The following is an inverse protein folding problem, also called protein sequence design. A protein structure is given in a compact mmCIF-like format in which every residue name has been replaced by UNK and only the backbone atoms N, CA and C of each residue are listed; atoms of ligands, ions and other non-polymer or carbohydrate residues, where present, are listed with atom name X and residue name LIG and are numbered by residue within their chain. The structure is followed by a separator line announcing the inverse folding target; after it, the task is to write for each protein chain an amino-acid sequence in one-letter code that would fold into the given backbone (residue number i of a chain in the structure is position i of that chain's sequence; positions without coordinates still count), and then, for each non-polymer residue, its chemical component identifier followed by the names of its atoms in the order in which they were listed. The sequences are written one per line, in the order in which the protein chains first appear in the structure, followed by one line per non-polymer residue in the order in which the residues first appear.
data_IF_147797309187
#
_entry.id   IF_147797309187
#
_cell.length_a   1.000
_cell.length_b   1.000
_cell.length_c   1.000
_cell.angle_alpha   90.00
_cell.angle_beta   90.00
_cell.angle_gamma   90.00
#
_symmetry.space_group_name_H-M   'P 1'
#
loop_
_entity.id
_entity.type
_entity.pdbx_description
1 polymer ?
#
# COMPACT_ATOMS: atom_id res chain seq x y z
N UNK A 1 13.01 12.45 -7.94
CA UNK A 1 12.41 13.34 -6.79
C UNK A 1 13.90 14.36 -6.59
N UNK A 2 14.97 13.40 -5.99
CA UNK A 2 16.48 13.88 -5.53
C UNK A 2 16.36 15.30 -6.39
N UNK A 3 16.50 15.36 -7.81
CA UNK A 3 16.80 16.39 -8.41
C UNK A 3 15.75 17.99 -8.64
N UNK A 4 14.56 18.07 -7.98
CA UNK A 4 14.06 18.95 -7.86
C UNK A 4 14.26 19.89 -6.48
N UNK A 5 15.66 20.59 -7.02
CA UNK A 5 16.15 21.68 -6.54
C UNK A 5 15.47 22.68 -6.35
N UNK A 6 14.71 23.31 -7.73
CA UNK A 6 13.84 24.30 -7.83
C UNK A 6 12.40 24.07 -8.49
N UNK A 7 11.44 24.69 -7.82
CA UNK A 7 10.18 24.27 -8.08
C UNK A 7 9.04 24.55 -7.23
N UNK A 8 8.33 25.34 -7.44
CA UNK A 8 7.27 26.15 -5.78
C UNK A 8 5.91 24.77 -5.34
N UNK A 9 6.42 23.06 -6.26
CA UNK A 9 5.32 22.32 -5.69
C UNK A 9 6.36 20.95 -5.01
N UNK A 10 6.28 20.77 -4.04
CA UNK A 10 7.28 19.61 -3.36
C UNK A 10 6.59 18.60 -3.41
N UNK A 11 6.96 17.55 -3.29
CA UNK A 11 6.42 15.80 -3.45
C UNK A 11 7.12 15.09 -2.11
N UNK A 12 6.46 14.16 -1.85
CA UNK A 12 6.53 13.19 -1.02
C UNK A 12 6.46 11.74 -1.51
N UNK A 13 6.96 10.45 -0.91
CA UNK A 13 6.72 9.23 -1.08
C UNK A 13 7.04 8.66 0.11
N UNK A 14 5.77 8.29 0.20
CA UNK A 14 5.46 7.74 1.63
C UNK A 14 5.64 5.80 1.15
N UNK A 15 6.26 4.95 2.30
CA UNK A 15 6.95 3.92 2.06
C UNK A 15 5.90 3.18 3.30
N UNK A 16 4.96 2.35 2.90
CA UNK A 16 4.70 1.71 3.70
C UNK A 16 4.22 0.20 4.03
N UNK A 17 4.62 -0.23 5.49
CA UNK A 17 4.38 -1.89 5.80
C UNK A 17 3.36 -2.05 6.46
N UNK A 18 2.46 -3.07 5.95
CA UNK A 18 1.28 -3.92 6.07
C UNK A 18 1.36 -4.56 7.41
N UNK A 19 1.20 -4.77 8.27
CA UNK A 19 1.26 -5.92 9.45
C UNK A 19 0.74 -6.90 9.32
N UNK A 20 1.32 -8.28 9.15
CA UNK A 20 0.42 -9.53 8.75
C UNK A 20 -0.62 -9.45 7.40
N UNK A 21 -0.14 -8.74 6.34
CA UNK A 21 -1.16 -8.42 5.80
C UNK A 21 -1.88 -9.46 5.10
N UNK A 22 -1.71 -10.80 4.88
CA UNK A 22 -2.32 -11.95 4.88
C UNK A 22 -3.30 -12.41 5.62
N UNK A 23 -3.23 -12.50 7.22
CA UNK A 23 -3.34 -12.73 8.17
C UNK A 23 -4.98 -12.17 8.27
N UNK A 24 -4.64 -10.68 8.25
CA UNK A 24 -5.98 -9.62 8.59
C UNK A 24 -7.11 -9.54 7.45
N UNK A 25 -6.62 -9.74 6.22
CA UNK A 25 -7.84 -9.56 4.70
C UNK A 25 -8.97 -10.25 5.68
N UNK A 26 -9.66 -9.11 5.77
CA UNK A 26 -11.53 -9.37 6.50
C UNK A 26 -12.61 -10.07 4.88
N UNK A 27 -13.13 -10.99 5.21
CA UNK A 27 -13.21 -12.13 4.22
C UNK A 27 -14.79 -10.98 3.60
N UNK A 28 -15.31 -10.26 4.18
CA UNK A 28 -16.90 -9.50 4.32
C UNK A 28 -15.85 -8.77 2.94
N UNK A 29 -15.18 -8.04 3.27
CA UNK A 29 -14.18 -7.02 2.45
C UNK A 29 -13.90 -7.66 0.80
N UNK A 30 -13.28 -9.23 1.19
CA UNK A 30 -13.18 -9.66 -0.04
C UNK A 30 -13.96 -9.92 -0.96
N UNK A 31 -15.25 -10.90 -0.17
CA UNK A 31 -15.98 -10.80 -0.87
C UNK A 31 -16.87 -9.87 -2.01
N UNK A 32 -16.96 -8.33 -1.08
CA UNK A 32 -17.35 -7.33 -1.99
C UNK A 32 -16.46 -7.04 -2.60
N UNK A 33 -15.25 -7.10 -3.11
CA UNK A 33 -14.04 -6.66 -3.97
C UNK A 33 -14.62 -7.62 -5.36
N UNK A 34 -14.61 -8.90 -5.14
CA UNK A 34 -14.89 -10.08 -6.02
C UNK A 34 -16.38 -9.35 -6.81
N UNK A 35 -17.43 -8.95 -5.92
CA UNK A 35 -18.51 -8.82 -6.62
C UNK A 35 -18.59 -7.48 -7.51
N UNK A 36 -17.79 -6.13 -7.10
CA UNK A 36 -17.77 -4.94 -7.66
C UNK A 36 -16.87 -5.49 -8.82
N UNK A 37 -16.06 -6.15 -8.91
CA UNK A 37 -15.00 -6.36 -10.23
C UNK A 37 -16.42 -7.52 -10.89
N UNK A 38 -17.00 -7.40 -10.81
CA UNK A 38 -18.44 -8.28 -11.59
C UNK A 38 -18.34 -10.16 -11.78
N UNK A 39 -17.78 -10.65 -10.48
CA UNK A 39 -17.42 -11.88 -10.61
C UNK A 39 -18.97 -11.97 -10.45
N UNK A 40 -19.37 -13.13 -10.81
CA UNK A 40 -20.85 -14.09 -10.21
C UNK A 40 -20.93 -14.45 -8.95
N UNK A 41 -21.71 -14.57 -8.64
CA UNK A 41 -21.82 -14.99 -7.16
C UNK A 41 -21.73 -16.44 -6.92
N UNK A 42 -22.09 -17.35 -7.81
CA UNK A 42 -21.48 -18.63 -8.14
C UNK A 42 -20.18 -18.84 -7.52
N UNK A 43 -19.28 -17.93 -9.00
CA UNK A 43 -18.06 -18.61 -8.49
C UNK A 43 -17.81 -17.10 -7.33
N UNK A 44 -17.92 -15.98 -6.83
CA UNK A 44 -17.44 -15.82 -5.58
C UNK A 44 -17.93 -16.93 -4.25
N UNK A 45 -18.58 -17.37 -3.86
CA UNK A 45 -19.76 -18.36 -3.41
C UNK A 45 -18.14 -19.58 -3.38
N UNK A 46 -17.72 -20.00 -4.53
CA UNK A 46 -16.80 -21.41 -4.45
C UNK A 46 -15.17 -20.78 -4.06
N UNK A 47 -14.92 -19.42 -4.09
CA UNK A 47 -13.71 -18.66 -3.74
C UNK A 47 -13.50 -18.69 -2.17
N UNK A 48 -14.76 -18.30 -1.76
CA UNK A 48 -14.86 -17.55 -0.58
C UNK A 48 -15.19 -19.12 0.10
N UNK A 49 -15.81 -20.48 -0.28
CA UNK A 49 -15.79 -21.54 0.16
C UNK A 49 -14.27 -22.32 0.19
N UNK A 50 -13.41 -21.81 -0.58
CA UNK A 50 -12.15 -22.28 -0.38
C UNK A 50 -11.31 -21.67 0.68
N UNK A 51 -11.60 -20.52 1.27
CA UNK A 51 -11.15 -19.82 2.38
C UNK A 51 -11.41 -19.82 3.25
N UNK A 52 -12.76 -19.94 3.82
CA UNK A 52 -13.44 -20.21 5.10
C UNK A 52 -13.80 -21.51 5.18
N UNK A 53 -13.44 -22.44 4.68
CA UNK A 53 -13.59 -23.83 4.99
C UNK A 53 -12.10 -24.64 5.88
N UNK A 54 -11.10 -23.77 5.61
CA UNK A 54 -9.88 -24.03 6.52
C UNK A 54 -9.78 -24.16 7.91
N UNK A 55 -9.42 -24.92 8.35
CA UNK A 55 -8.97 -25.35 9.83
C UNK A 55 -7.37 -25.37 10.44
N UNK A 56 -6.92 -25.25 11.27
CA UNK A 56 -5.72 -25.80 11.76
C UNK A 56 -5.77 -26.20 13.19
N UNK A 57 -4.44 -26.89 13.14
CA UNK A 57 -4.44 -28.06 14.28
C UNK A 57 -2.68 -27.04 14.84
N UNK A 58 -2.43 -27.07 15.76
CA UNK A 58 -1.31 -26.91 16.52
C UNK A 58 -0.85 -28.28 16.91
N UNK A 59 0.32 -28.60 16.58
CA UNK A 59 1.38 -29.78 16.33
C UNK A 59 2.56 -29.68 17.71
N UNK A 60 2.09 -30.31 18.48
CA UNK A 60 3.29 -30.38 19.63
C UNK A 60 3.78 -32.09 19.95
N UNK A 61 4.81 -32.17 19.87
CA UNK A 61 5.71 -33.65 19.86
C UNK A 61 5.10 -34.39 18.87
N UNK A 62 4.70 -33.70 17.55
CA UNK A 62 4.41 -34.51 16.57
C UNK A 62 3.09 -34.84 16.45
N UNK A 63 1.94 -34.88 17.44
CA UNK A 63 0.86 -34.58 17.64
C UNK A 63 -0.37 -33.62 16.98
N UNK A 64 -1.08 -33.27 16.90
CA UNK A 64 -1.82 -32.63 16.32
C UNK A 64 -2.92 -32.62 17.29
N UNK A 65 -3.11 -30.94 17.88
CA UNK A 65 -4.06 -30.91 18.86
C UNK A 65 -4.62 -29.80 18.61
N UNK A 66 -5.76 -29.53 18.96
CA UNK A 66 -7.13 -28.47 18.54
C UNK A 66 -7.55 -28.55 17.23
N UNK A 67 -8.33 -27.66 17.17
CA UNK A 67 -9.20 -27.26 15.95
C UNK A 67 -9.33 -25.65 15.89
N UNK A 68 -8.68 -25.13 15.10
CA UNK A 68 -8.63 -23.24 15.28
C UNK A 68 -9.40 -23.56 13.56
N UNK A 69 -10.39 -22.45 13.73
CA UNK A 69 -10.73 -22.48 12.26
C UNK A 69 -10.94 -20.04 12.07
N UNK A 70 -10.04 -20.36 11.20
CA UNK A 70 -9.96 -18.78 11.22
C UNK A 70 -11.47 -18.50 10.92
N UNK A 71 -11.32 -16.49 11.65
CA UNK A 71 -12.93 -15.71 11.11
C UNK A 71 -12.47 -14.86 9.97
N UNK A 72 -10.80 -14.55 9.76
CA UNK A 72 -10.60 -13.63 8.60
C UNK A 72 -9.33 -13.94 7.99
N UNK A 73 -8.62 -14.05 6.71
CA UNK A 73 -7.01 -14.25 6.37
C UNK A 73 -7.12 -14.87 5.42
N UNK A 74 -6.29 -14.81 5.08
CA UNK A 74 -5.79 -15.58 3.14
C UNK A 74 -4.42 -16.72 3.86
N UNK A 75 -4.87 -17.89 3.50
CA UNK A 75 -4.16 -18.99 4.34
C UNK A 75 -2.32 -18.90 3.50
N UNK A 76 -1.34 -18.42 3.86
CA UNK A 76 0.03 -18.14 3.25
C UNK A 76 0.25 -19.87 3.12
N UNK A 77 0.87 -19.86 1.78
CA UNK A 77 1.91 -20.88 1.30
C UNK A 77 0.78 -21.51 0.66
N UNK A 78 -1.17 -21.01 0.37
CA UNK A 78 -1.97 -21.47 -0.58
C UNK A 78 -1.61 -20.94 -1.40
N UNK A 79 -1.48 -21.80 -3.02
CA UNK A 79 -1.75 -21.07 -4.31
C UNK A 79 -2.55 -20.02 -4.43
N UNK A 80 -3.66 -19.92 -4.22
CA UNK A 80 -4.62 -19.13 -4.33
C UNK A 80 -4.65 -18.04 -3.41
N UNK A 81 -4.28 -17.60 -2.62
CA UNK A 81 -3.76 -16.72 -1.44
C UNK A 81 -3.19 -15.76 -2.41
N UNK A 82 -2.00 -15.47 -3.17
CA UNK A 82 -1.59 -14.39 -3.54
C UNK A 82 -2.87 -13.58 -4.55
N UNK A 83 -2.96 -14.46 -5.63
CA UNK A 83 -4.17 -14.27 -6.60
C UNK A 83 -5.29 -13.09 -5.30
N UNK A 84 -5.70 -13.97 -4.83
CA UNK A 84 -6.78 -13.17 -3.78
C UNK A 84 -6.52 -11.89 -2.90
N UNK A 85 -4.87 -11.60 -2.66
CA UNK A 85 -4.25 -11.04 -2.33
C UNK A 85 -4.01 -9.42 -2.77
N UNK A 86 -3.97 -9.73 -4.73
CA UNK A 86 -4.43 -8.85 -5.23
C UNK A 86 -5.51 -8.47 -5.63
N UNK A 87 -6.72 -8.96 -5.05
CA UNK A 87 -8.11 -8.38 -4.87
C UNK A 87 -7.88 -7.17 -3.97
N UNK A 88 -7.10 -7.87 -3.01
CA UNK A 88 -7.22 -6.61 -2.25
C UNK A 88 -7.01 -5.51 -2.36
N UNK A 89 -5.61 -5.77 -2.62
CA UNK A 89 -4.71 -4.56 -3.22
C UNK A 89 -5.43 -3.95 -4.67
N UNK A 90 -5.96 -4.73 -5.30
CA UNK A 90 -6.83 -3.61 -6.50
C UNK A 90 -8.12 -2.54 -5.67
N UNK A 91 -8.38 -3.08 -4.94
CA UNK A 91 -9.30 -2.21 -3.72
C UNK A 91 -9.05 -1.28 -3.35
N UNK A 92 -7.76 -1.04 -2.63
CA UNK A 92 -6.78 0.12 -2.17
C UNK A 92 -6.29 1.36 -3.98
N UNK A 93 -5.35 0.54 -4.94
CA UNK A 93 -5.47 1.01 -5.66
C UNK A 93 -7.01 1.67 -6.45
N UNK A 94 -7.88 1.46 -6.63
CA UNK A 94 -9.28 1.41 -7.39
C UNK A 94 -9.81 2.78 -6.54
N UNK A 95 -9.72 3.05 -4.67
CA UNK A 95 -9.15 3.97 -3.99
C UNK A 95 -8.74 5.35 -4.66
N UNK A 96 -7.09 5.10 -4.73
CA UNK A 96 -6.40 5.65 -4.96
C UNK A 96 -6.47 6.27 -6.53
N UNK A 97 -6.69 5.85 -7.51
CA UNK A 97 -7.59 5.97 -8.66
C UNK A 97 -8.78 6.90 -8.80
N UNK A 98 -9.72 6.83 -7.91
CA UNK A 98 -11.01 7.37 -7.95
C UNK A 98 -10.50 8.60 -7.04
N UNK A 99 -9.35 8.88 -6.16
CA UNK A 99 -8.56 10.54 -5.54
C UNK A 99 -7.86 11.26 -6.87
N UNK A 100 -7.38 10.36 -7.58
CA UNK A 100 -6.64 11.36 -8.60
C UNK A 100 -7.98 11.46 -9.67
N UNK A 101 -8.86 10.95 -10.23
CA UNK A 101 -9.84 11.64 -11.00
C UNK A 101 -10.55 12.56 -10.73
N UNK A 102 -10.84 12.64 -9.01
CA UNK A 102 -11.22 13.72 -8.47
C UNK A 102 -10.22 14.98 -7.94
N UNK A 103 -9.50 14.71 -8.69
CA UNK A 103 -8.03 15.82 -8.22
C UNK A 103 -7.76 16.29 -6.91
N UNK A 104 -8.27 15.15 -5.81
CA UNK A 104 -7.83 15.35 -4.30
C UNK A 104 -6.44 14.82 -4.16
N UNK A 105 -5.80 13.88 -5.11
CA UNK A 105 -4.55 13.31 -5.01
C UNK A 105 -3.55 13.87 -6.63
N UNK A 106 -2.78 13.99 -6.23
CA UNK A 106 -1.61 14.31 -7.24
C UNK A 106 -0.50 12.97 -7.48
N UNK A 107 -0.35 12.20 -8.24
CA UNK A 107 1.35 11.42 -8.51
C UNK A 107 2.49 12.45 -8.97
N UNK A 108 3.22 11.91 -8.70
CA UNK A 108 4.66 12.10 -9.52
C UNK A 108 5.05 11.76 -10.88
N UNK A 109 5.41 12.51 -11.46
CA UNK A 109 6.00 12.08 -13.16
C UNK A 109 7.44 12.30 -12.69
N UNK A 110 7.76 11.52 -13.17
CA UNK A 110 9.66 11.28 -13.64
C UNK A 110 10.09 12.48 -14.47
N UNK A 111 9.62 12.35 -15.25
CA UNK A 111 9.91 13.75 -16.72
C UNK A 111 8.55 14.43 -17.22
N UNK A 112 8.55 15.50 -18.18
CA UNK A 112 7.64 16.43 -17.94
C UNK A 112 6.26 15.39 -19.34
N UNK A 113 6.93 14.46 -19.74
CA UNK A 113 5.99 13.47 -20.50
C UNK A 113 5.83 12.15 -20.08
N UNK A 114 6.25 11.49 -18.65
CA UNK A 114 5.86 10.04 -18.47
C UNK A 114 4.64 10.11 -17.24
N UNK A 115 3.90 9.16 -17.67
CA UNK A 115 3.21 9.05 -16.35
C UNK A 115 2.89 9.57 -15.51
N UNK A 116 2.20 9.90 -14.81
CA UNK A 116 2.36 10.17 -13.32
C UNK A 116 1.13 9.04 -12.48
N UNK A 117 2.44 8.80 -11.57
CA UNK A 117 2.00 7.61 -10.32
C UNK A 117 2.26 7.69 -9.16
N UNK A 118 0.66 7.54 -8.82
CA UNK A 118 0.62 7.90 -7.14
C UNK A 118 0.75 6.68 -6.12
N UNK A 119 0.62 5.68 -7.01
CA UNK A 119 1.37 4.22 -5.78
C UNK A 119 1.87 3.38 -6.55
N UNK A 120 2.69 2.57 -6.21
CA UNK A 120 3.38 1.41 -6.47
C UNK A 120 2.71 0.07 -5.24
N UNK A 121 2.13 -0.76 -5.50
CA UNK A 121 2.30 -1.93 -4.98
C UNK A 121 2.57 -3.06 -4.71
N UNK A 122 2.74 -4.12 -3.98
CA UNK A 122 3.86 -5.29 -4.19
C UNK A 122 3.74 -6.18 -3.24
N UNK A 123 2.84 -7.15 -2.95
CA UNK A 123 2.56 -7.66 -1.37
C UNK A 123 2.51 -6.48 -0.42
N UNK A 124 3.03 -7.37 0.98
CA UNK A 124 2.91 -6.33 2.25
C UNK A 124 3.54 -5.00 1.87
N UNK A 125 4.44 -4.74 0.48
CA UNK A 125 5.05 -3.27 0.71
C UNK A 125 4.72 -2.37 -0.41
N UNK A 126 3.97 -1.13 0.11
CA UNK A 126 3.63 0.06 -0.51
C UNK A 126 4.06 1.43 -0.80
N UNK A 127 3.72 1.83 -1.75
CA UNK A 127 4.66 3.08 -2.18
C UNK A 127 3.91 3.56 -2.61
N UNK A 128 3.18 5.18 -2.14
CA UNK A 128 2.44 6.00 -2.14
C UNK A 128 3.24 7.49 -3.11
N UNK A 129 2.74 7.99 -3.27
CA UNK A 129 3.13 9.31 -4.09
C UNK A 129 2.44 10.69 -4.24
N UNK A 130 2.55 11.46 -3.44
CA UNK A 130 1.99 12.76 -4.10
C UNK A 130 2.05 14.01 -3.69
N UNK A 131 1.76 14.87 -3.47
CA UNK A 131 2.25 16.71 -3.45
C UNK A 131 2.65 16.60 -2.11
N UNK A 132 3.89 17.31 -1.31
CA UNK A 132 3.90 17.82 -0.06
C UNK A 132 3.24 18.85 0.31
N UNK A 133 2.12 18.63 0.57
CA UNK A 133 1.14 19.84 1.14
C UNK A 133 0.05 19.31 1.95
N UNK A 134 -0.19 19.93 2.95
CA UNK A 134 -1.08 19.81 3.92
C UNK A 134 -2.62 19.11 3.50
N UNK A 135 -3.65 19.30 2.56
CA UNK A 135 -4.53 18.68 2.25
C UNK A 135 -4.02 17.24 1.69
N UNK A 136 -3.22 17.43 0.60
CA UNK A 136 -3.10 15.68 -0.10
C UNK A 136 -2.44 14.80 1.29
N UNK A 137 -1.50 15.12 2.28
CA UNK A 137 -1.37 14.25 3.10
C UNK A 137 -2.22 14.21 4.08
N UNK A 138 -3.50 15.05 4.53
CA UNK A 138 -4.52 14.75 5.14
C UNK A 138 -5.30 13.61 4.64
N UNK A 139 -5.51 14.04 3.34
CA UNK A 139 -6.40 13.04 2.44
C UNK A 139 -5.99 11.87 2.14
N UNK A 140 -4.86 11.83 1.63
CA UNK A 140 -3.92 9.84 1.97
C UNK A 140 -3.58 8.98 3.52
N UNK A 141 -4.14 10.03 4.15
CA UNK A 141 -4.32 9.95 5.86
C UNK A 141 -6.12 9.20 6.14
N UNK A 142 -6.69 9.60 5.69
CA UNK A 142 -8.32 9.49 5.63
C UNK A 142 -8.73 8.22 4.54
N UNK A 143 -7.48 8.18 3.46
CA UNK A 143 -7.57 7.17 2.35
C UNK A 143 -7.42 6.09 3.37
N UNK A 144 -6.12 5.95 3.96
CA UNK A 144 -5.37 4.74 4.35
C UNK A 144 -6.55 4.30 5.61
N UNK A 145 -6.97 5.03 6.25
CA UNK A 145 -7.66 4.55 7.37
C UNK A 145 -9.15 3.89 6.83
N UNK A 146 -10.07 4.76 5.88
CA UNK A 146 -10.31 3.73 5.01
C UNK A 146 -10.69 2.52 4.58
N UNK A 147 -9.15 2.44 3.65
CA UNK A 147 -9.05 1.12 3.33
C UNK A 147 -8.55 -0.01 4.55
N UNK A 148 -8.01 0.76 5.89
CA UNK A 148 -8.06 -0.02 7.19
C UNK A 148 -9.14 -0.82 7.53
N UNK A 149 -10.51 0.47 7.81
CA UNK A 149 -11.46 -0.03 8.16
C UNK A 149 -11.97 -0.82 7.51
N UNK A 150 -12.10 -1.42 5.99
CA UNK A 150 -13.10 -1.98 5.13
C UNK A 150 -12.21 -3.29 5.10
N UNK A 151 -11.09 -3.24 5.01
CA UNK A 151 -10.12 -4.38 4.49
C UNK A 151 -9.55 -5.11 5.92
N UNK A 152 -9.84 -5.01 6.72
CA UNK A 152 -8.81 -5.23 8.04
C UNK A 152 -7.56 -4.97 8.30
N UNK A 153 -6.72 -4.41 7.01
CA UNK A 153 -5.56 -3.90 7.21
C UNK A 153 -5.04 -3.44 8.04
N UNK A 154 -3.91 -3.50 9.00
CA UNK A 154 -2.75 -2.67 9.50
C UNK A 154 -1.92 -1.57 9.04
N UNK A 155 -1.47 -0.42 9.42
CA UNK A 155 -0.12 -0.09 8.98
C UNK A 155 0.06 -0.09 9.78
N UNK A 156 1.38 -0.80 10.00
CA UNK A 156 2.68 -0.67 10.98
C UNK A 156 3.32 0.78 10.72
N UNK A 157 2.93 1.74 11.64
CA UNK A 157 3.82 3.26 11.65
C UNK A 157 5.02 3.21 11.67
N UNK A 158 5.60 2.23 12.91
CA UNK A 158 7.01 2.10 13.51
C UNK A 158 7.85 1.31 11.83
N UNK A 159 7.57 0.80 11.28
CA UNK A 159 8.11 0.08 10.50
C UNK A 159 7.75 1.22 9.04
N UNK A 160 7.19 2.22 8.83
CA UNK A 160 6.58 2.85 7.65
C UNK A 160 7.49 4.81 7.60
N UNK A 161 7.58 4.70 6.87
CA UNK A 161 8.65 6.16 6.60
C UNK A 161 8.09 6.57 5.31
N UNK A 162 8.59 7.97 5.51
CA UNK A 162 8.39 9.44 4.68
C UNK A 162 9.72 9.80 4.10
N UNK A 163 10.06 10.16 2.41
CA UNK A 163 10.84 10.85 2.13
C UNK A 163 9.79 11.51 1.45
N UNK A 164 10.67 13.12 1.66
CA UNK A 164 10.71 14.65 1.07
C UNK A 164 11.65 15.30 -0.06
N UNK A 165 10.78 15.11 -1.09
CA UNK A 165 11.71 16.71 -1.78
C UNK A 165 12.43 17.86 -1.08
N UNK A 166 13.40 17.99 -1.62
CA UNK A 166 14.39 19.06 -0.68
C UNK A 166 13.90 20.56 -1.01
N UNK A 167 12.95 20.29 -1.34
CA UNK A 167 12.39 21.81 -1.85
C UNK A 167 11.17 22.43 -0.66
N UNK A 168 10.93 21.40 0.35
CA UNK A 168 10.35 21.57 1.74
C UNK A 168 10.90 21.81 2.57
N UNK A 169 10.24 22.54 3.28
CA UNK A 169 10.97 23.74 4.81
C UNK A 169 10.99 22.32 5.94
N UNK A 170 11.25 22.87 6.73
CA UNK A 170 11.44 21.40 8.19
C UNK A 170 10.22 21.53 8.36
N UNK A 171 9.75 22.72 8.67
CA UNK A 171 8.53 23.16 9.76
C UNK A 171 7.24 22.31 9.18
N UNK A 172 7.31 22.11 7.30
CA UNK A 172 6.04 21.70 6.70
C UNK A 172 6.27 20.40 6.42
N UNK A 173 7.76 19.62 6.42
CA UNK A 173 7.88 18.36 7.11
C UNK A 173 6.89 17.92 8.48
N UNK A 174 7.87 18.48 9.38
CA UNK A 174 7.19 18.07 10.54
C UNK A 174 5.91 18.01 10.52
N UNK A 175 5.12 19.21 10.28
CA UNK A 175 3.75 19.24 10.13
C UNK A 175 3.21 17.93 9.89
N UNK A 176 3.51 17.59 8.34
CA UNK A 176 2.47 16.33 7.58
C UNK A 176 3.21 15.41 8.16
N UNK A 177 4.69 14.95 8.88
CA UNK A 177 4.48 13.73 9.43
C UNK A 177 3.87 13.33 10.66
N UNK A 178 3.42 14.21 11.28
CA UNK A 178 2.50 14.85 12.41
C UNK A 178 1.17 13.97 12.19
N UNK A 179 0.76 14.13 10.58
CA UNK A 179 -0.54 13.85 10.48
C UNK A 179 -0.29 12.52 10.10
N UNK A 180 0.69 12.02 9.36
CA UNK A 180 1.19 10.84 8.81
C UNK A 180 1.47 9.63 9.76
N UNK A 181 1.82 10.20 11.05
CA UNK A 181 2.46 9.15 11.85
C UNK A 181 3.55 8.16 11.75
N UNK A 182 4.47 8.60 10.87
CA UNK A 182 5.78 8.05 10.51
C UNK A 182 6.73 8.79 10.22
N UNK A 183 8.06 8.08 10.51
CA UNK A 183 9.23 8.66 10.37
C UNK A 183 10.01 9.16 9.44
N UNK A 184 10.38 10.23 9.52
CA UNK A 184 11.42 10.60 7.65
C UNK A 184 12.56 10.02 7.64
N UNK A 185 12.69 9.67 6.42
CA UNK A 185 14.07 9.21 6.08
C UNK A 185 14.95 9.66 5.00
N UNK A 186 15.97 9.72 5.06
CA UNK A 186 16.34 10.40 3.58
C UNK A 186 16.80 9.73 2.97
N UNK A 187 16.55 8.46 2.20
CA UNK A 187 16.10 7.40 1.36
C UNK A 187 15.76 6.24 2.06
N UNK A 188 14.84 5.40 1.21
CA UNK A 188 14.60 3.84 1.45
C UNK A 188 15.96 3.22 1.29
N UNK A 189 16.36 2.82 2.26
CA UNK A 189 17.32 1.72 2.13
C UNK A 189 17.27 0.70 1.20
N UNK A 190 16.02 -0.33 0.89
CA UNK A 190 15.49 -1.59 0.65
C UNK A 190 14.17 -0.89 0.39
N UNK A 191 14.01 -1.62 -1.30
CA UNK A 191 11.85 -1.76 -1.46
C UNK A 191 12.25 -3.43 -2.56
N UNK A 192 11.54 -4.02 -1.96
CA UNK A 192 11.99 -5.70 -2.92
C UNK A 192 12.59 -5.91 -2.73
N UNK A 193 13.66 -6.29 -1.24
CA UNK A 193 14.70 -6.65 -1.28
C UNK A 193 15.84 -6.02 -2.35
N UNK A 194 15.42 -4.70 -3.03
CA UNK A 194 16.64 -4.26 -3.61
C UNK A 194 17.04 -2.72 -3.31
N UNK A 195 17.98 -2.92 -3.23
CA UNK A 195 18.64 -1.12 -2.53
C UNK A 195 18.35 -0.27 -3.29
N UNK A 196 17.07 0.41 -2.78
CA UNK A 196 16.99 2.06 -3.46
C UNK A 196 17.74 2.64 -3.77
N UNK A 197 18.41 2.62 -4.37
CA UNK A 197 19.52 4.06 -4.21
C UNK A 197 19.23 5.20 -5.19
N UNK A 198 18.37 6.01 -5.06
CA UNK A 198 17.48 7.58 -5.12
C UNK A 198 18.62 8.69 -5.36
N UNK A 199 20.14 8.16 -4.92
CA UNK A 199 21.04 9.13 -5.21
C UNK A 199 22.11 8.84 -6.39
N UNK A 200 22.17 9.76 -6.94
CA UNK A 200 23.15 9.85 -8.36
C UNK A 200 22.96 9.02 -9.77
N UNK A 201 22.04 8.52 -9.93
CA UNK A 201 21.65 8.90 -11.26
C UNK A 201 21.32 9.64 -11.84
N UNK A 202 22.80 10.53 -12.39
CA UNK A 202 22.88 11.24 -13.54
C UNK A 202 22.31 10.20 -14.23
N UNK A 203 21.01 9.94 -14.66
CA UNK A 203 20.73 9.48 -15.96
C UNK A 203 20.68 10.92 -16.96
N UNK A 204 21.73 10.65 -17.89
CA UNK A 204 21.29 11.27 -19.14
C UNK A 204 20.58 11.63 -19.47
N UNK A 205 19.34 12.45 -20.00
CA UNK A 205 18.09 11.87 -20.59
C UNK A 205 18.42 11.15 -21.92
N UNK A 206 17.43 9.78 -21.93
CA UNK A 206 17.77 9.18 -23.14
C UNK A 206 17.23 10.13 -23.90
N UNK A 207 17.71 10.49 -25.51
CA UNK A 207 17.52 10.91 -26.51
C UNK A 207 16.19 10.68 -26.39
N UNK A 208 14.74 11.17 -26.68
CA UNK A 208 13.51 11.42 -27.37
C UNK A 208 14.11 11.44 -28.53
#
# INVERSE_FOLDING_TARGET
MHNKRSGKRGSLALKLDINKAYDRVEWDFHKGIMLKLGLSDMWVDRVMSCVTSSSFSIRINGKAYGNICPLRGLRQGDPLSPYLFLLCAKGFSSLQAKAQEEGRLHGVSICSRAPTISHLLFADDSLLFCRANQEEVQFVSEVLQTYANASGQCINFEKSSVYFSSNITREQRDNMKMVLGVREVDRFDTYLGLLLWLGDLSIKPFPC
#
